data_IF_174961217846
#
_entry.id   IF_174961217846
#
_cell.length_a   1.000
_cell.length_b   1.000
_cell.length_c   1.000
_cell.angle_alpha   90.00
_cell.angle_beta   90.00
_cell.angle_gamma   90.00
#
_symmetry.space_group_name_H-M   'P 1'
#
loop_
_entity.id
_entity.type
_entity.pdbx_description
1 polymer ?
#
# COMPACT_ATOMS: atom_id res chain seq x y z
N UNK A 1 1.36 4.30 -55.58
CA UNK A 1 1.11 4.68 -53.93
C UNK A 1 0.06 3.95 -53.62
N UNK A 2 -0.01 3.44 -52.30
CA UNK A 2 1.32 2.96 -51.53
C UNK A 2 0.52 1.82 -50.58
N UNK A 3 -0.08 0.46 -51.71
CA UNK A 3 -0.59 -0.60 -50.46
C UNK A 3 0.09 -1.03 -49.57
N UNK A 4 1.87 -0.95 -50.10
CA UNK A 4 2.84 -1.12 -49.03
C UNK A 4 3.37 -0.37 -47.86
N UNK A 5 2.68 0.78 -48.13
CA UNK A 5 2.66 1.63 -46.52
C UNK A 5 1.75 2.09 -45.82
N UNK A 6 0.28 1.31 -46.26
CA UNK A 6 -0.88 0.97 -46.09
C UNK A 6 -0.38 -0.09 -44.90
N UNK A 7 0.18 -1.42 -45.45
CA UNK A 7 0.20 -2.42 -44.56
C UNK A 7 1.30 -2.24 -44.11
N UNK A 8 2.25 -1.39 -44.30
CA UNK A 8 3.24 -1.39 -42.98
C UNK A 8 2.91 -0.32 -41.91
N UNK A 9 2.16 0.84 -42.06
CA UNK A 9 1.55 1.51 -41.43
C UNK A 9 0.16 0.59 -40.25
N UNK A 10 -0.37 -0.21 -40.80
CA UNK A 10 -1.48 -1.58 -39.95
C UNK A 10 -0.48 -2.26 -39.08
N UNK A 11 0.58 -2.35 -39.52
CA UNK A 11 1.37 -3.69 -38.84
C UNK A 11 2.32 -2.65 -37.44
N UNK A 12 2.09 -1.57 -37.98
CA UNK A 12 2.96 -0.77 -36.78
C UNK A 12 2.03 -0.32 -35.66
N UNK A 13 0.49 0.25 -36.34
CA UNK A 13 -0.27 0.19 -35.37
C UNK A 13 -0.63 -0.33 -34.48
N UNK A 14 -0.79 -1.87 -35.02
CA UNK A 14 -1.29 -3.16 -34.45
C UNK A 14 -0.54 -3.47 -33.18
N UNK A 15 0.99 -3.45 -33.96
CA UNK A 15 1.96 -3.76 -33.04
C UNK A 15 2.77 -3.05 -32.25
N UNK A 16 2.19 -1.63 -31.97
CA UNK A 16 2.30 -0.49 -31.09
C UNK A 16 1.13 -0.74 -30.23
N UNK A 17 -0.19 -0.39 -30.97
CA UNK A 17 -1.44 -0.88 -29.87
C UNK A 17 -1.64 -2.09 -29.05
N UNK A 18 -2.12 -3.18 -29.89
CA UNK A 18 -1.61 -4.41 -29.13
C UNK A 18 -0.51 -4.79 -28.03
N UNK A 19 0.49 -4.00 -28.26
CA UNK A 19 1.51 -4.14 -27.45
C UNK A 19 0.86 -3.36 -25.99
N UNK A 20 0.53 -2.15 -26.10
CA UNK A 20 0.10 -1.25 -25.08
C UNK A 20 -0.95 -1.98 -24.15
N UNK A 21 -1.69 -2.80 -24.82
CA UNK A 21 -2.98 -3.18 -23.77
C UNK A 21 -2.66 -4.77 -23.21
N UNK A 22 -1.60 -5.15 -24.01
CA UNK A 22 -1.25 -6.49 -23.25
C UNK A 22 -0.34 -5.87 -22.22
N UNK A 23 0.16 -5.00 -22.33
CA UNK A 23 1.46 -4.77 -21.03
C UNK A 23 0.46 -4.54 -19.74
N UNK A 24 -0.78 -3.55 -20.16
CA UNK A 24 -1.61 -3.34 -18.91
C UNK A 24 -2.59 -4.88 -18.54
N UNK A 25 -2.83 -5.46 -19.22
CA UNK A 25 -3.47 -6.67 -18.69
C UNK A 25 -2.65 -7.74 -18.03
N UNK A 26 -1.07 -7.66 -18.49
CA UNK A 26 -0.17 -8.58 -17.85
C UNK A 26 0.16 -8.11 -16.86
N UNK A 27 0.37 -6.32 -16.55
CA UNK A 27 0.20 -5.73 -15.22
C UNK A 27 -0.37 -6.16 -14.24
N UNK A 28 -2.03 -6.22 -14.07
CA UNK A 28 -2.93 -6.58 -13.73
C UNK A 28 -2.78 -8.32 -13.40
N UNK A 29 -2.14 -8.94 -14.05
CA UNK A 29 -2.40 -10.76 -13.81
C UNK A 29 -1.07 -10.43 -13.17
N UNK A 30 -0.14 -9.96 -13.23
CA UNK A 30 1.67 -10.19 -12.72
C UNK A 30 0.73 -9.44 -11.39
N UNK A 31 0.18 -8.07 -10.89
CA UNK A 31 -0.28 -7.62 -9.71
C UNK A 31 -0.81 -8.91 -8.92
N UNK A 32 -1.80 -9.34 -9.73
CA UNK A 32 -2.72 -10.26 -8.59
C UNK A 32 -2.47 -11.61 -8.27
N UNK A 33 -1.19 -11.94 -9.38
CA UNK A 33 -0.35 -13.07 -8.82
C UNK A 33 0.35 -12.98 -7.28
N UNK A 34 1.41 -11.46 -7.80
CA UNK A 34 2.11 -11.40 -6.51
C UNK A 34 1.32 -11.21 -5.22
N UNK A 35 0.25 -10.54 -5.02
CA UNK A 35 -0.84 -10.22 -3.99
C UNK A 35 -1.04 -11.57 -3.06
N UNK A 36 -0.78 -13.40 -4.06
CA UNK A 36 -1.41 -14.29 -3.66
C UNK A 36 0.49 -15.13 -2.74
N UNK A 37 1.37 -14.35 -3.55
CA UNK A 37 2.90 -15.18 -3.61
C UNK A 37 3.00 -13.75 -2.03
N UNK A 38 2.71 -12.63 -2.01
CA UNK A 38 2.92 -11.88 -0.54
C UNK A 38 2.00 -12.68 0.57
N UNK A 39 0.79 -13.18 0.45
CA UNK A 39 0.23 -13.33 0.88
C UNK A 39 0.53 -14.53 1.98
N UNK A 40 0.90 -15.49 1.04
CA UNK A 40 1.33 -16.94 1.35
C UNK A 40 2.36 -16.66 1.96
N UNK A 41 3.72 -15.60 1.81
CA UNK A 41 4.55 -15.24 2.23
C UNK A 41 4.64 -15.03 3.71
N UNK A 42 3.54 -14.12 3.86
CA UNK A 42 2.97 -13.62 5.11
C UNK A 42 2.58 -14.42 6.00
N UNK A 43 1.71 -15.27 5.55
CA UNK A 43 1.08 -16.51 6.31
C UNK A 43 2.10 -17.53 6.69
N UNK A 44 2.95 -18.08 6.07
CA UNK A 44 4.25 -18.81 6.35
C UNK A 44 5.06 -18.36 7.35
N UNK A 45 5.40 -16.88 6.80
CA UNK A 45 6.43 -16.40 7.60
C UNK A 45 6.76 -15.47 8.55
N UNK A 46 5.23 -15.26 9.08
CA UNK A 46 4.27 -14.36 10.62
C UNK A 46 3.38 -15.24 10.94
N UNK A 47 2.37 -15.36 10.44
CA UNK A 47 0.77 -15.79 10.92
C UNK A 47 1.46 -17.29 11.82
N UNK A 48 1.64 -18.90 10.93
CA UNK A 48 1.48 -19.41 11.38
C UNK A 48 2.95 -20.13 12.24
N UNK A 49 3.42 -19.53 12.24
CA UNK A 49 4.79 -18.95 13.28
C UNK A 49 4.41 -18.44 14.44
N UNK A 50 3.52 -17.17 14.34
CA UNK A 50 2.77 -16.93 15.71
C UNK A 50 1.80 -17.36 16.67
N UNK A 51 1.02 -18.90 15.99
CA UNK A 51 -0.25 -19.50 16.74
C UNK A 51 1.02 -20.64 17.04
N UNK A 52 2.18 -21.01 16.32
CA UNK A 52 2.83 -22.04 16.75
C UNK A 52 3.95 -22.12 17.55
N UNK A 53 3.95 -20.35 17.97
CA UNK A 53 5.10 -20.16 19.17
C UNK A 53 6.53 -20.01 18.54
N UNK A 54 6.61 -19.76 17.65
CA UNK A 54 8.05 -20.24 16.78
C UNK A 54 8.58 -18.84 16.18
N UNK A 55 7.83 -17.41 16.50
CA UNK A 55 8.49 -16.13 16.65
C UNK A 55 9.80 -15.92 17.55
N UNK A 56 10.72 -15.61 16.80
CA UNK A 56 11.52 -14.77 17.85
C UNK A 56 11.25 -14.16 18.36
N UNK A 57 11.50 -14.22 19.84
CA UNK A 57 11.16 -12.74 20.47
C UNK A 57 11.78 -11.61 19.82
N UNK A 58 10.46 -11.09 19.51
CA UNK A 58 11.13 -9.41 19.11
C UNK A 58 11.39 -8.74 20.18
N UNK A 59 12.87 -8.90 20.57
CA UNK A 59 13.04 -7.49 21.74
C UNK A 59 12.77 -6.06 20.96
N UNK A 60 11.77 -5.52 21.45
CA UNK A 60 11.33 -4.13 20.78
C UNK A 60 11.95 -3.34 21.72
N UNK A 61 13.49 -3.14 21.68
CA UNK A 61 14.09 -1.89 22.68
C UNK A 61 13.05 -0.71 22.79
N UNK A 62 12.63 -0.09 23.27
CA UNK A 62 11.67 0.87 23.44
C UNK A 62 12.89 1.99 23.07
N UNK A 63 12.38 2.96 22.17
CA UNK A 63 13.43 3.70 21.58
C UNK A 63 13.61 5.14 21.94
N UNK A 64 11.98 5.37 22.96
CA UNK A 64 11.57 7.17 23.52
C UNK A 64 11.41 6.17 24.51
N UNK A 65 11.61 7.05 25.87
CA UNK A 65 11.03 6.81 27.39
C UNK A 65 9.99 8.03 27.01
N UNK A 66 8.75 7.33 27.05
CA UNK A 66 7.29 8.55 27.12
C UNK A 66 7.09 8.78 28.32
N UNK A 67 7.54 8.70 29.35
CA UNK A 67 7.59 9.60 30.75
C UNK A 67 6.06 9.43 31.22
N UNK A 68 5.20 8.22 30.86
CA UNK A 68 4.08 8.13 31.40
C UNK A 68 3.00 9.35 30.35
N UNK A 69 3.70 9.41 29.41
CA UNK A 69 2.11 10.35 28.45
C UNK A 69 1.60 9.45 27.88
N UNK A 70 0.54 9.86 27.44
CA UNK A 70 -0.84 9.26 26.92
C UNK A 70 -0.54 9.65 25.69
N UNK A 71 -0.25 8.98 24.46
CA UNK A 71 0.30 9.63 23.02
C UNK A 71 -0.80 8.89 22.33
N UNK A 72 -1.89 9.43 21.54
CA UNK A 72 -2.48 8.85 20.38
C UNK A 72 -1.72 9.41 18.96
N UNK A 73 -1.13 8.15 18.34
CA UNK A 73 -0.20 8.41 17.04
C UNK A 73 -0.75 8.45 15.91
N UNK A 74 -1.09 9.67 14.93
CA UNK A 74 -1.67 9.10 13.86
C UNK A 74 -1.23 9.93 12.55
N UNK A 75 -1.09 9.03 11.28
CA UNK A 75 0.06 9.17 10.45
C UNK A 75 -1.19 9.16 8.96
N UNK A 76 -0.57 10.58 8.23
CA UNK A 76 -0.94 9.91 6.87
C UNK A 76 -0.31 9.70 5.81
N UNK A 77 0.25 9.14 4.94
CA UNK A 77 1.51 8.89 4.16
C UNK A 77 1.35 10.22 3.25
N UNK A 78 0.20 10.19 2.43
CA UNK A 78 0.07 11.39 1.70
C UNK A 78 0.23 13.40 2.11
N UNK A 79 0.07 13.04 3.08
CA UNK A 79 -0.03 14.68 4.25
C UNK A 79 -1.05 14.94 4.53
N UNK A 80 -1.94 15.01 5.29
CA UNK A 80 -2.75 15.16 5.99
C UNK A 80 -3.90 16.35 5.15
N UNK A 81 -3.17 17.32 4.67
CA UNK A 81 -3.70 18.00 3.96
C UNK A 81 -4.26 17.47 2.35
N UNK A 82 -3.85 16.45 1.85
CA UNK A 82 -4.27 16.04 1.02
C UNK A 82 -5.28 14.15 1.05
N UNK A 83 -5.67 14.09 2.93
CA UNK A 83 -6.05 13.02 3.01
C UNK A 83 -7.38 13.41 2.92
N UNK A 84 -8.35 12.46 2.15
CA UNK A 84 -9.66 12.52 2.46
C UNK A 84 -10.89 12.81 2.95
N UNK A 85 -12.05 13.76 2.83
CA UNK A 85 -12.48 14.50 3.58
C UNK A 85 -12.77 13.44 4.85
N UNK A 86 -13.37 12.29 4.20
CA UNK A 86 -13.59 11.02 5.55
C UNK A 86 -12.61 10.98 6.87
N UNK A 87 -10.97 11.13 6.43
CA UNK A 87 -10.06 10.99 7.07
C UNK A 87 -9.59 11.97 7.76
N UNK A 88 -10.01 13.10 7.08
CA UNK A 88 -10.04 14.72 8.23
C UNK A 88 -11.16 14.55 8.99
N UNK A 89 -12.32 14.04 8.86
CA UNK A 89 -12.91 14.02 9.58
C UNK A 89 -12.81 12.35 10.85
N UNK A 90 -12.10 12.32 10.44
CA UNK A 90 -11.45 11.23 11.18
C UNK A 90 -10.31 11.64 12.69
N UNK A 91 -9.68 12.37 12.04
CA UNK A 91 -8.56 13.00 12.46
C UNK A 91 -9.49 14.11 13.61
N UNK A 92 -10.63 14.62 12.96
CA UNK A 92 -10.99 15.90 13.95
C UNK A 92 -11.74 14.83 15.21
N UNK A 93 -12.33 13.77 14.82
CA UNK A 93 -13.10 13.08 16.01
C UNK A 93 -12.08 12.87 17.23
N UNK A 94 -10.86 11.99 16.53
CA UNK A 94 -9.75 11.61 17.64
C UNK A 94 -9.62 12.98 17.88
N UNK A 95 -9.10 13.73 17.81
CA UNK A 95 -8.88 14.99 18.44
C UNK A 95 -9.87 15.77 19.38
N UNK A 96 -11.35 15.86 18.86
CA UNK A 96 -12.03 16.19 19.77
C UNK A 96 -12.72 15.19 21.17
N UNK A 97 -12.16 13.62 20.77
CA UNK A 97 -12.38 12.82 21.78
C UNK A 97 -11.20 12.36 22.56
N UNK A 98 -10.46 12.79 22.29
CA UNK A 98 -8.74 12.31 23.36
C UNK A 98 -8.47 12.34 24.28
N UNK A 99 -9.49 12.83 25.14
CA UNK A 99 -9.57 13.31 26.53
C UNK A 99 -8.43 13.33 27.04
N UNK A 100 -7.09 12.74 27.99
CA UNK A 100 -6.27 13.36 28.57
C UNK A 100 -4.85 13.02 27.57
N UNK A 101 -5.09 12.31 26.49
CA UNK A 101 -4.37 11.70 24.89
C UNK A 101 -3.62 13.14 24.53
N UNK A 102 -2.47 12.98 24.61
CA UNK A 102 -1.89 13.89 23.29
C UNK A 102 -1.79 13.52 21.78
N UNK A 103 -2.49 13.97 20.95
CA UNK A 103 -2.61 13.45 19.70
C UNK A 103 -1.67 14.10 18.67
N UNK A 104 -0.49 13.45 18.29
CA UNK A 104 0.33 13.57 17.46
C UNK A 104 0.62 13.41 15.46
N UNK A 105 0.00 14.02 15.18
CA UNK A 105 -0.42 14.19 13.58
C UNK A 105 1.81 13.80 12.85
N UNK A 106 1.68 12.78 12.18
CA UNK A 106 3.34 12.54 11.31
C UNK A 106 2.98 12.49 9.89
#
# INVERSE_FOLDING_TARGET
MNNFVLYSLYFIYSAFFLNKHRRIIKGKILHQKEHENIANYLENAYIKKYFENKLDDIQIKKTRNINGKKIIWQFWYQGIDNAPCIIKKCFKSVQKYKGNYEVVLL
#
